data_IF_518699763761
#
_entry.id   IF_518699763761
#
_cell.length_a   1.000
_cell.length_b   1.000
_cell.length_c   1.000
_cell.angle_alpha   90.00
_cell.angle_beta   90.00
_cell.angle_gamma   90.00
#
_symmetry.space_group_name_H-M   'P 1'
#
loop_
_entity.id
_entity.type
_entity.pdbx_description
1 polymer ?
#
# COMPACT_ATOMS: atom_id res chain seq x y z
N UNK A 1 31.49 -37.19 -25.53
CA UNK A 1 30.01 -35.79 -25.17
C UNK A 1 30.65 -35.07 -23.76
N UNK A 2 31.60 -33.99 -23.97
CA UNK A 2 31.76 -32.84 -22.80
C UNK A 2 30.91 -31.90 -22.84
N UNK A 3 30.54 -32.60 -21.57
CA UNK A 3 29.19 -31.58 -21.05
C UNK A 3 29.94 -30.43 -20.46
N UNK A 4 29.95 -29.40 -21.30
CA UNK A 4 30.33 -28.38 -21.01
C UNK A 4 29.05 -27.42 -20.11
N UNK A 5 29.42 -27.64 -18.65
CA UNK A 5 28.45 -27.23 -17.25
C UNK A 5 29.60 -26.08 -17.24
N UNK A 6 28.32 -24.73 -18.10
CA UNK A 6 29.12 -23.36 -17.14
C UNK A 6 29.24 -23.34 -16.04
N UNK A 7 30.53 -22.59 -15.15
CA UNK A 7 30.30 -22.70 -13.54
C UNK A 7 29.04 -21.60 -13.53
N UNK A 8 27.88 -22.01 -12.92
CA UNK A 8 27.12 -20.96 -12.21
C UNK A 8 27.70 -20.28 -11.21
N UNK A 9 27.60 -18.90 -12.03
CA UNK A 9 28.25 -17.44 -11.48
C UNK A 9 27.27 -17.16 -10.45
N UNK A 10 28.44 -17.40 -8.55
CA UNK A 10 27.41 -16.82 -7.73
C UNK A 10 26.66 -15.54 -7.76
N UNK A 11 27.56 -14.41 -8.56
CA UNK A 11 27.14 -13.14 -8.59
C UNK A 11 25.78 -13.30 -9.45
N UNK A 12 25.28 -14.31 -10.38
CA UNK A 12 23.90 -14.19 -10.96
C UNK A 12 23.10 -14.62 -10.28
N UNK A 13 23.20 -15.77 -9.45
CA UNK A 13 22.12 -15.93 -8.22
C UNK A 13 21.70 -14.84 -7.81
N UNK A 14 22.79 -14.09 -7.28
CA UNK A 14 22.95 -13.52 -6.13
C UNK A 14 21.76 -11.75 -6.47
N UNK A 15 21.98 -11.61 -7.72
CA UNK A 15 21.49 -10.54 -8.46
C UNK A 15 20.10 -11.15 -8.79
N UNK A 16 19.81 -11.91 -9.06
CA UNK A 16 18.46 -12.72 -9.08
C UNK A 16 17.42 -12.59 -8.08
N UNK A 17 18.51 -13.15 -6.84
CA UNK A 17 17.70 -13.32 -5.71
C UNK A 17 17.13 -11.80 -5.02
N UNK A 18 18.31 -10.69 -5.13
CA UNK A 18 17.61 -9.14 -4.82
C UNK A 18 16.86 -8.89 -6.13
N UNK A 19 16.54 -9.23 -7.06
CA UNK A 19 15.10 -8.52 -8.11
C UNK A 19 14.22 -9.32 -7.64
N UNK A 20 14.16 -10.65 -7.34
CA UNK A 20 13.21 -11.50 -7.20
C UNK A 20 12.47 -10.56 -5.36
N UNK A 21 13.74 -10.37 -4.24
CA UNK A 21 12.89 -9.79 -3.39
C UNK A 21 12.56 -8.19 -3.61
N UNK A 22 13.22 -7.10 -4.33
CA UNK A 22 13.02 -6.29 -4.78
C UNK A 22 11.07 -6.51 -5.61
N UNK A 23 11.01 -7.11 -6.24
CA UNK A 23 9.84 -7.41 -7.05
C UNK A 23 8.16 -7.60 -5.89
N UNK A 24 8.85 -8.83 -4.89
CA UNK A 24 8.07 -9.07 -3.84
C UNK A 24 7.82 -8.09 -3.19
N UNK A 25 8.19 -7.33 -2.66
CA UNK A 25 8.49 -6.07 -2.08
C UNK A 25 7.62 -4.77 -2.94
N UNK A 26 7.65 -4.64 -4.43
CA UNK A 26 6.93 -3.98 -5.00
C UNK A 26 5.74 -4.97 -5.28
N UNK A 27 4.91 -5.80 -5.39
CA UNK A 27 4.39 -6.64 -5.31
C UNK A 27 2.98 -6.76 -4.23
N UNK A 28 3.72 -7.02 -3.13
CA UNK A 28 3.12 -6.13 -1.42
C UNK A 28 2.70 -5.25 -1.82
N UNK A 29 3.14 -3.91 -2.14
CA UNK A 29 2.58 -3.04 -1.73
C UNK A 29 1.05 -2.89 -2.81
N UNK A 30 1.49 -2.83 -3.99
CA UNK A 30 0.32 -3.01 -4.87
C UNK A 30 -0.85 -3.41 -4.63
N UNK A 31 -0.25 -4.49 -4.13
CA UNK A 31 -1.72 -5.23 -3.29
C UNK A 31 -2.05 -4.68 -2.27
N UNK A 32 -1.82 -4.17 -1.18
CA UNK A 32 -1.72 -3.17 -0.11
C UNK A 32 -3.29 -2.11 -0.52
N UNK A 33 -2.35 -1.03 -1.70
CA UNK A 33 -2.89 0.10 -2.62
C UNK A 33 -4.09 -0.31 -2.87
N UNK A 34 -4.23 -1.62 -3.88
CA UNK A 34 -5.22 -2.14 -4.35
C UNK A 34 -6.28 -2.39 -3.41
N UNK A 35 -6.27 -2.57 -2.52
CA UNK A 35 -6.62 -3.32 -1.21
C UNK A 35 -7.18 -2.25 -1.10
N UNK A 36 -6.87 -0.92 -0.21
CA UNK A 36 -7.23 0.23 0.54
C UNK A 36 -8.32 1.12 -1.07
N UNK A 37 -8.25 1.02 -2.12
CA UNK A 37 -8.69 1.57 -3.45
C UNK A 37 -10.52 0.65 -3.30
N UNK A 38 -10.24 -0.63 -3.38
CA UNK A 38 -11.45 -1.05 -2.82
C UNK A 38 -12.30 -0.62 -1.88
N UNK A 39 -11.58 -1.16 -0.49
CA UNK A 39 -12.60 -0.04 0.88
C UNK A 39 -12.85 0.86 0.03
N UNK A 40 -12.40 2.14 -0.46
CA UNK A 40 -12.56 3.81 -0.41
C UNK A 40 -14.13 3.68 -1.55
N UNK A 41 -13.73 2.81 -2.67
CA UNK A 41 -15.06 2.04 -3.50
C UNK A 41 -15.59 1.95 -3.35
N UNK A 42 -16.38 0.68 -2.47
CA UNK A 42 -16.89 0.42 -1.58
C UNK A 42 -17.32 1.57 -0.65
N UNK A 43 -16.83 2.53 0.16
CA UNK A 43 -16.74 3.89 0.88
C UNK A 43 -18.04 4.46 0.08
N UNK A 44 -17.43 5.04 -0.86
CA UNK A 44 -18.16 6.14 -1.96
C UNK A 44 -19.21 5.67 -2.33
N UNK A 45 -19.81 4.48 -3.21
CA UNK A 45 -20.26 4.13 -3.58
C UNK A 45 -21.58 3.63 -2.16
N UNK A 46 -21.51 2.88 -1.44
CA UNK A 46 -22.24 2.73 -0.30
C UNK A 46 -22.97 4.31 0.49
N UNK A 47 -21.82 5.10 0.55
CA UNK A 47 -22.44 6.81 1.08
C UNK A 47 -23.27 7.08 0.22
N UNK A 48 -22.65 7.52 -1.16
CA UNK A 48 -23.25 7.98 -1.78
C UNK A 48 -25.29 7.08 -2.86
N UNK A 49 -25.30 5.97 -2.32
CA UNK A 49 -26.28 4.97 -2.35
C UNK A 49 -27.33 5.50 -1.35
N UNK A 50 -26.62 5.84 -0.31
CA UNK A 50 -27.52 6.29 1.51
C UNK A 50 -27.75 7.82 0.83
N UNK A 51 -26.89 8.74 0.64
CA UNK A 51 -27.61 9.79 0.17
C UNK A 51 -28.87 10.00 -0.49
N UNK A 52 -28.34 9.30 -1.59
CA UNK A 52 -29.60 9.40 -2.99
C UNK A 52 -30.93 8.80 -2.25
N UNK A 53 -30.73 7.55 -1.61
CA UNK A 53 -31.94 7.24 -0.57
C UNK A 53 -32.84 8.39 -0.26
N UNK A 54 -32.40 8.51 0.85
CA UNK A 54 -32.43 9.92 1.84
C UNK A 54 -32.48 11.16 0.85
N UNK A 55 -31.85 11.44 0.06
CA UNK A 55 -32.41 12.28 -1.14
C UNK A 55 -33.99 12.06 -1.33
N UNK A 56 -34.21 11.05 -2.17
CA UNK A 56 -36.11 10.69 -2.73
C UNK A 56 -37.31 10.73 -1.14
N UNK A 57 -36.45 10.30 -0.27
CA UNK A 57 -37.49 10.02 0.59
C UNK A 57 -37.93 10.97 1.91
N UNK A 58 -37.15 11.97 1.79
CA UNK A 58 -36.76 12.76 2.76
C UNK A 58 -37.15 14.31 2.21
N UNK A 59 -38.66 15.00 2.86
CA UNK A 59 -39.10 16.28 2.49
C UNK A 59 -38.24 17.58 3.10
N UNK A 60 -37.02 17.83 2.58
CA UNK A 60 -36.00 19.15 2.68
C UNK A 60 -35.35 19.02 4.62
N UNK A 61 -36.53 18.69 5.20
CA UNK A 61 -35.89 19.22 6.88
C UNK A 61 -35.25 18.28 7.54
N UNK A 62 -35.55 17.23 7.61
CA UNK A 62 -34.49 16.29 8.14
C UNK A 62 -33.24 15.68 7.85
N UNK A 63 -32.67 15.61 6.17
CA UNK A 63 -31.83 15.68 5.56
C UNK A 63 -30.19 15.82 6.23
N UNK A 64 -30.80 17.16 6.88
CA UNK A 64 -29.48 17.87 8.11
C UNK A 64 -29.44 16.81 9.03
N UNK A 65 -30.16 15.52 9.29
CA UNK A 65 -29.67 15.27 10.84
C UNK A 65 -28.37 14.67 11.25
N UNK A 66 -28.05 15.13 12.35
CA UNK A 66 -26.16 14.59 12.61
C UNK A 66 -26.52 13.11 12.14
N UNK A 67 -27.43 12.40 12.57
CA UNK A 67 -27.26 11.02 12.66
C UNK A 67 -27.21 10.30 10.96
N UNK A 68 -27.25 11.31 10.11
CA UNK A 68 -26.63 11.19 8.66
C UNK A 68 -24.89 10.82 8.22
N UNK A 69 -24.73 12.36 8.85
CA UNK A 69 -23.27 12.19 9.11
C UNK A 69 -22.05 11.65 10.30
N UNK A 70 -22.99 11.41 11.06
CA UNK A 70 -22.08 10.13 12.18
C UNK A 70 -21.45 8.80 11.76
N UNK A 71 -22.91 8.26 10.82
CA UNK A 71 -22.38 7.33 9.82
C UNK A 71 -20.80 7.51 9.22
N UNK A 72 -21.27 8.70 8.53
CA UNK A 72 -20.16 8.93 7.45
C UNK A 72 -18.74 9.30 8.07
N UNK A 73 -18.93 10.28 9.47
CA UNK A 73 -17.40 10.60 10.08
C UNK A 73 -16.88 9.12 10.58
N UNK A 74 -17.84 8.59 11.17
CA UNK A 74 -17.25 7.20 12.44
C UNK A 74 -16.47 6.38 11.25
N UNK A 75 -17.06 6.11 10.37
CA UNK A 75 -16.15 5.18 8.80
C UNK A 75 -15.02 5.85 8.11
N UNK A 76 -15.24 7.38 8.02
CA UNK A 76 -14.35 8.23 7.33
C UNK A 76 -13.07 8.12 8.42
N UNK A 77 -13.39 7.99 9.32
CA UNK A 77 -11.93 7.93 10.58
C UNK A 77 -11.50 6.36 10.40
N UNK A 78 -12.07 5.11 10.15
CA UNK A 78 -11.76 3.99 10.01
C UNK A 78 -10.61 3.91 8.64
N UNK A 79 -11.30 4.90 7.37
CA UNK A 79 -10.80 4.51 6.49
C UNK A 79 -9.42 5.53 6.13
N UNK A 80 -9.28 6.64 6.98
CA UNK A 80 -8.45 7.26 7.04
C UNK A 80 -7.21 6.45 8.09
N UNK A 81 -7.37 5.89 9.07
CA UNK A 81 -6.22 5.04 9.42
C UNK A 81 -6.00 3.81 8.57
N UNK A 82 -6.36 3.50 7.97
CA UNK A 82 -6.43 2.59 6.99
C UNK A 82 -5.40 2.75 5.51
N UNK A 83 -5.82 4.35 5.30
CA UNK A 83 -4.87 5.61 4.28
C UNK A 83 -3.16 5.30 4.95
N UNK A 84 -3.70 5.45 6.08
CA UNK A 84 -2.32 6.15 6.87
C UNK A 84 -1.43 4.82 6.97
N UNK A 85 -2.18 3.76 7.78
CA UNK A 85 -0.98 1.88 7.30
C UNK A 85 -0.88 1.74 5.85
N UNK A 86 -1.74 2.12 4.79
CA UNK A 86 -1.13 2.32 3.48
C UNK A 86 -0.19 2.71 2.86
N UNK A 87 -0.33 4.32 3.21
CA UNK A 87 -0.08 5.13 2.47
C UNK A 87 1.41 5.86 3.61
N UNK A 88 0.96 5.91 4.96
CA UNK A 88 2.02 6.45 5.75
C UNK A 88 3.53 6.00 5.59
N UNK A 89 3.98 4.87 5.62
CA UNK A 89 4.96 4.68 5.72
C UNK A 89 6.13 5.46 4.47
N UNK A 90 5.07 5.30 3.33
CA UNK A 90 5.47 5.86 2.15
C UNK A 90 5.87 7.91 2.56
N UNK A 91 4.48 8.14 2.84
CA UNK A 91 4.72 9.58 2.81
C UNK A 91 5.55 10.17 4.02
N UNK A 92 5.26 9.73 5.12
CA UNK A 92 6.80 10.05 6.21
C UNK A 92 7.92 9.77 6.25
N UNK A 93 7.92 8.31 5.53
CA UNK A 93 9.55 7.94 5.57
C UNK A 93 10.24 8.45 4.41
N UNK A 94 10.10 8.52 3.27
CA UNK A 94 10.15 9.27 2.01
C UNK A 94 11.60 8.31 1.50
N UNK A 95 11.73 8.55 -0.02
CA UNK A 95 12.40 8.10 -0.85
C UNK A 95 13.90 8.29 -0.25
N UNK A 96 14.22 9.10 0.46
CA UNK A 96 15.32 9.43 0.74
C UNK A 96 15.65 8.07 2.67
N UNK A 97 14.63 7.75 3.04
CA UNK A 97 14.64 7.25 3.80
C UNK A 97 14.84 5.57 3.47
N UNK A 98 14.42 5.37 2.23
CA UNK A 98 14.34 3.66 1.36
C UNK A 98 16.01 3.82 1.32
N UNK A 99 16.29 5.16 0.37
CA UNK A 99 17.57 4.90 0.02
C UNK A 99 19.08 4.57 0.51
N UNK A 100 18.92 5.88 2.15
CA UNK A 100 19.81 5.67 3.44
C UNK A 100 19.53 4.19 3.78
N UNK A 101 18.53 3.29 4.02
CA UNK A 101 18.58 2.01 4.55
C UNK A 101 19.15 1.02 3.10
N UNK A 102 19.17 1.01 1.89
CA UNK A 102 20.11 0.35 0.64
C UNK A 102 21.49 0.73 0.75
N UNK A 103 21.48 1.90 1.33
CA UNK A 103 23.33 2.46 1.15
C UNK A 103 23.95 1.56 2.63
N UNK A 104 22.75 1.66 3.62
CA UNK A 104 23.52 1.17 4.82
C UNK A 104 23.67 -0.46 4.83
N UNK A 105 22.57 -0.96 4.12
CA UNK A 105 22.99 -2.46 3.70
C UNK A 105 23.83 -3.11 3.08
N UNK A 106 24.29 -2.06 1.96
CA UNK A 106 25.42 -2.27 0.93
C UNK A 106 26.73 -2.06 1.41
N UNK A 107 26.60 -1.49 2.72
CA UNK A 107 27.93 -1.04 3.55
C UNK A 107 28.25 -2.10 4.04
N UNK A 108 26.95 -2.34 4.91
CA UNK A 108 27.03 -3.69 6.03
C UNK A 108 27.33 -5.35 5.44
N UNK A 109 27.20 -4.87 4.02
CA UNK A 109 27.80 -6.20 3.17
C UNK A 109 28.82 -6.19 2.97
N UNK A 110 29.73 -5.39 2.34
CA UNK A 110 30.93 -5.34 2.23
C UNK A 110 31.67 -5.13 3.22
N UNK A 111 31.34 -4.60 4.37
CA UNK A 111 32.02 -4.85 5.26
C UNK A 111 32.00 -6.22 6.11
N UNK A 112 31.46 -7.18 5.57
CA UNK A 112 31.08 -8.59 6.06
C UNK A 112 32.42 -9.40 5.44
N UNK A 113 32.71 -8.77 3.93
CA UNK A 113 33.34 -9.96 2.90
C UNK A 113 35.05 -9.26 3.12
N UNK A 114 35.32 -8.25 3.78
CA UNK A 114 36.62 -7.89 4.46
C UNK A 114 36.92 -8.31 5.62
#
# INVERSE_FOLDING_TARGET
>A
MKNNIEPYSSRDTERNYEREEAYLRAKKRVKKIVGFYWHLASYVVINAFILYMISQNLNGTKFWSFNVFSTIIFWGIGLFFHFMGVFGPNLIFGKAWQERKIEKYMEEENKKWE
#
